data_IF_789459692020
#
_entry.id   IF_789459692020
#
_cell.length_a   1.000
_cell.length_b   1.000
_cell.length_c   1.000
_cell.angle_alpha   90.00
_cell.angle_beta   90.00
_cell.angle_gamma   90.00
#
_symmetry.space_group_name_H-M   'P 1'
#
loop_
_entity.id
_entity.type
_entity.pdbx_description
1 polymer ?
#
# COMPACT_ATOMS: atom_id res chain seq x y z
N UNK A 1 45.89 34.77 -47.63
CA UNK A 1 46.21 34.92 -46.10
C UNK A 1 44.85 34.07 -45.84
N UNK A 2 44.44 33.31 -45.00
CA UNK A 2 42.95 32.81 -44.73
C UNK A 2 43.11 33.30 -43.04
N UNK A 3 41.58 34.32 -42.68
CA UNK A 3 41.34 34.34 -41.71
C UNK A 3 41.57 33.11 -40.46
N UNK A 4 41.89 33.12 -39.82
CA UNK A 4 41.77 32.38 -38.63
C UNK A 4 40.81 33.33 -37.63
N UNK A 5 39.84 32.70 -37.38
CA UNK A 5 38.96 33.38 -36.49
C UNK A 5 37.47 32.90 -36.23
N UNK A 6 37.02 31.73 -35.82
CA UNK A 6 35.88 31.44 -35.43
C UNK A 6 35.56 30.58 -34.69
N UNK A 7 36.66 30.04 -33.67
CA UNK A 7 36.49 28.53 -32.68
C UNK A 7 35.44 29.22 -31.61
N UNK A 8 35.70 30.53 -31.54
CA UNK A 8 35.44 30.71 -29.93
C UNK A 8 33.97 30.98 -29.53
N UNK A 9 32.96 31.10 -30.32
CA UNK A 9 31.25 30.94 -30.29
C UNK A 9 30.88 29.92 -29.90
N UNK A 10 31.47 28.68 -30.14
CA UNK A 10 31.26 27.05 -30.06
C UNK A 10 31.68 26.64 -28.41
N UNK A 11 32.83 27.16 -28.24
CA UNK A 11 33.45 26.71 -26.78
C UNK A 11 32.53 27.59 -25.80
N UNK A 12 32.08 28.83 -25.93
CA UNK A 12 31.74 29.29 -25.41
C UNK A 12 29.96 28.66 -25.00
N UNK A 13 29.19 28.29 -26.13
CA UNK A 13 27.83 27.89 -26.06
C UNK A 13 28.10 25.73 -25.61
N UNK A 14 29.25 25.35 -25.70
CA UNK A 14 29.71 24.12 -24.56
C UNK A 14 29.21 24.21 -23.34
N UNK A 15 30.55 25.04 -23.26
CA UNK A 15 30.54 25.86 -21.60
C UNK A 15 29.09 25.95 -20.76
N UNK A 16 28.24 26.98 -21.60
CA UNK A 16 26.78 27.43 -21.24
C UNK A 16 26.05 26.28 -20.94
N UNK A 17 26.02 25.50 -22.38
CA UNK A 17 25.17 24.06 -22.20
C UNK A 17 25.27 23.12 -21.23
N UNK A 18 26.81 22.97 -20.76
CA UNK A 18 27.31 22.07 -19.42
C UNK A 18 26.29 22.74 -18.32
N UNK A 19 27.01 24.21 -17.87
CA UNK A 19 26.21 25.09 -16.79
C UNK A 19 24.93 24.80 -16.83
N UNK A 20 24.13 24.75 -17.59
CA UNK A 20 22.19 24.62 -17.63
C UNK A 20 22.39 23.57 -17.82
N UNK A 21 23.18 21.98 -18.19
CA UNK A 21 22.72 20.87 -17.80
C UNK A 21 23.24 20.64 -16.58
N UNK A 22 24.15 21.03 -15.76
CA UNK A 22 24.15 21.08 -14.53
C UNK A 22 22.98 21.63 -13.15
N UNK A 23 22.47 22.44 -13.81
CA UNK A 23 21.84 23.01 -12.95
C UNK A 23 20.61 22.40 -13.55
N UNK A 24 19.92 21.77 -14.37
CA UNK A 24 18.52 21.44 -14.49
C UNK A 24 18.59 20.07 -13.68
N UNK A 25 19.53 19.37 -13.38
CA UNK A 25 20.55 17.73 -12.66
C UNK A 25 20.07 18.42 -11.06
N UNK A 26 20.62 19.50 -10.97
CA UNK A 26 20.54 19.75 -9.61
C UNK A 26 18.96 20.16 -9.27
N UNK A 27 18.43 21.21 -9.91
CA UNK A 27 16.78 20.98 -9.79
C UNK A 27 15.76 19.58 -9.84
N UNK A 28 16.49 18.71 -10.74
CA UNK A 28 15.51 17.78 -10.94
C UNK A 28 15.80 16.79 -9.90
N UNK A 29 17.09 16.86 -9.15
CA UNK A 29 17.12 16.01 -7.94
C UNK A 29 16.62 16.99 -6.34
N UNK A 30 16.68 18.10 -6.53
CA UNK A 30 15.74 18.96 -5.68
C UNK A 30 14.12 18.16 -5.56
N UNK A 31 13.64 17.92 -6.62
CA UNK A 31 11.93 18.09 -7.39
C UNK A 31 11.88 16.49 -6.89
N UNK A 32 12.95 15.77 -7.41
CA UNK A 32 12.59 14.68 -6.73
C UNK A 32 12.26 14.43 -5.18
N UNK A 33 13.60 14.67 -4.38
CA UNK A 33 13.09 14.33 -3.33
C UNK A 33 11.82 15.30 -2.54
N UNK A 34 11.58 16.43 -3.26
CA UNK A 34 10.45 17.05 -2.54
C UNK A 34 8.91 16.39 -2.98
N UNK A 35 9.42 15.65 -3.64
CA UNK A 35 8.01 14.39 -4.20
C UNK A 35 8.29 13.09 -3.18
N UNK A 36 9.25 12.73 -3.44
CA UNK A 36 9.36 11.77 -2.54
C UNK A 36 8.99 11.54 -0.88
N UNK A 37 9.25 13.14 -0.47
CA UNK A 37 8.86 13.14 0.78
C UNK A 37 7.10 13.23 0.99
N UNK A 38 6.73 13.54 0.00
CA UNK A 38 5.12 13.39 -0.46
C UNK A 38 4.68 11.93 -0.51
N UNK A 39 5.10 11.63 -1.00
CA UNK A 39 4.62 10.36 -1.92
C UNK A 39 4.75 9.04 -0.91
N UNK A 40 6.02 9.13 -0.21
CA UNK A 40 6.23 7.85 0.62
C UNK A 40 5.65 7.95 1.90
N UNK A 41 5.56 8.65 2.53
CA UNK A 41 4.32 8.93 3.64
C UNK A 41 2.81 8.52 3.40
N UNK A 42 2.20 8.78 2.36
CA UNK A 42 0.78 9.08 1.78
C UNK A 42 0.74 6.99 1.41
N UNK A 43 1.86 7.01 0.57
CA UNK A 43 1.79 5.15 0.21
C UNK A 43 1.80 4.58 1.37
N UNK A 44 2.54 4.69 2.44
CA UNK A 44 2.79 4.08 3.74
C UNK A 44 1.63 4.02 4.07
N UNK A 45 0.63 5.16 4.29
CA UNK A 45 -0.29 5.69 5.23
C UNK A 45 -1.71 4.60 4.41
N UNK A 46 -1.31 4.68 3.54
CA UNK A 46 -2.39 3.68 2.68
C UNK A 46 -2.62 2.39 2.68
N UNK A 47 -1.05 1.81 2.62
CA UNK A 47 -0.28 0.08 3.04
C UNK A 47 -1.44 -0.49 4.62
N UNK A 48 -0.79 0.90 5.47
CA UNK A 48 -1.71 0.58 7.10
C UNK A 48 -2.76 0.45 7.21
N UNK A 49 -4.06 1.42 6.37
CA UNK A 49 -5.18 1.90 6.01
C UNK A 49 -5.53 -0.06 5.28
N UNK A 50 -5.12 -0.34 4.25
CA UNK A 50 -5.84 -1.36 3.96
C UNK A 50 -5.18 -2.74 4.54
N UNK A 51 -3.96 -2.96 5.22
CA UNK A 51 -3.56 -3.79 5.82
C UNK A 51 -4.55 -4.02 7.16
N UNK A 52 -4.96 -2.97 8.03
CA UNK A 52 -5.88 -2.57 9.05
C UNK A 52 -7.15 -2.99 9.10
N UNK A 53 -7.25 -2.76 7.35
CA UNK A 53 -8.92 -3.38 6.67
C UNK A 53 -9.47 -4.98 6.63
N UNK A 54 -7.93 -5.13 6.13
CA UNK A 54 -8.27 -7.14 6.05
C UNK A 54 -7.87 -7.93 7.34
N UNK A 55 -7.37 -7.06 8.54
CA UNK A 55 -6.72 -8.27 9.61
C UNK A 55 -7.83 -8.86 10.25
N UNK A 56 -9.29 -7.90 10.09
CA UNK A 56 -9.74 -8.38 10.81
C UNK A 56 -10.88 -9.32 10.51
N UNK A 57 -11.63 -8.65 8.99
CA UNK A 57 -11.86 -10.14 8.33
C UNK A 57 -11.21 -11.07 8.56
N UNK A 58 -10.27 -11.18 7.79
CA UNK A 58 -9.13 -12.52 7.82
C UNK A 58 -9.30 -13.25 9.02
N UNK A 59 -9.53 -12.87 10.11
CA UNK A 59 -9.24 -13.46 11.28
C UNK A 59 -10.44 -13.96 11.79
N UNK A 60 -11.80 -13.62 11.49
CA UNK A 60 -12.92 -13.66 11.46
C UNK A 60 -13.38 -15.03 10.26
N UNK A 61 -12.79 -14.60 9.36
CA UNK A 61 -12.44 -16.05 8.51
C UNK A 61 -12.02 -16.88 9.08
N UNK A 62 -10.52 -17.42 9.88
CA UNK A 62 -10.40 -18.21 10.66
C UNK A 62 -11.31 -19.01 11.71
N UNK A 63 -12.11 -18.43 12.11
CA UNK A 63 -13.28 -18.44 12.87
C UNK A 63 -14.01 -19.31 12.15
N UNK A 64 -14.90 -18.93 11.18
CA UNK A 64 -15.92 -19.41 10.27
C UNK A 64 -15.11 -20.97 9.78
N UNK A 65 -13.92 -20.90 9.21
CA UNK A 65 -13.62 -22.07 8.71
C UNK A 65 -13.53 -23.02 9.16
N UNK A 66 -12.57 -23.14 10.36
CA UNK A 66 -12.63 -23.46 11.89
C UNK A 66 -13.96 -24.76 12.25
N UNK A 67 -14.57 -23.64 12.44
CA UNK A 67 -15.94 -24.40 12.64
C UNK A 67 -16.91 -24.83 11.45
N UNK A 68 -15.90 -24.26 10.29
CA UNK A 68 -16.80 -25.41 8.99
C UNK A 68 -15.96 -26.85 8.96
N UNK A 69 -15.06 -26.89 9.40
CA UNK A 69 -14.13 -27.92 9.38
C UNK A 69 -14.85 -29.25 10.16
N UNK A 70 -15.10 -28.10 11.38
CA UNK A 70 -15.85 -29.10 12.55
C UNK A 70 -17.16 -29.52 12.28
N UNK A 71 -17.99 -28.41 12.09
CA UNK A 71 -19.34 -29.23 10.87
C UNK A 71 -19.13 -30.25 10.27
N UNK A 72 -18.11 -30.04 9.13
CA UNK A 72 -17.80 -31.33 7.98
C UNK A 72 -17.15 -32.86 9.28
N UNK A 73 -16.69 -32.67 10.05
CA UNK A 73 -16.56 -34.02 10.55
C UNK A 73 -17.73 -34.70 11.11
N UNK A 74 -18.78 -33.63 11.68
CA UNK A 74 -20.61 -34.45 11.91
C UNK A 74 -20.96 -35.20 10.63
N UNK A 75 -20.59 -35.08 9.20
CA UNK A 75 -21.25 -35.56 8.07
C UNK A 75 -20.68 -37.63 8.26
N UNK A 76 -21.93 -37.60 7.91
CA UNK A 76 -22.00 -39.28 7.72
C UNK A 76 -20.91 -40.10 6.45
N UNK A 77 -19.86 -40.63 6.96
CA UNK A 77 -19.29 -41.54 5.75
C UNK A 77 -20.59 -42.53 5.06
N UNK A 78 -20.33 -41.87 3.59
CA UNK A 78 -21.36 -42.77 2.65
C UNK A 78 -20.81 -43.65 1.94
N UNK A 79 -20.07 -44.96 2.29
CA UNK A 79 -20.24 -45.97 1.29
C UNK A 79 -21.66 -46.23 0.83
N UNK A 80 -21.90 -46.72 -0.48
CA UNK A 80 -22.58 -46.46 -1.54
C UNK A 80 -24.15 -47.40 -1.20
N UNK A 81 -23.80 -48.84 -0.27
CA UNK A 81 -24.62 -49.95 0.08
C UNK A 81 -25.95 -49.31 1.92
N UNK A 82 -25.31 -48.14 2.36
CA UNK A 82 -25.83 -47.93 3.26
C UNK A 82 -26.96 -46.88 3.42
N UNK A 83 -27.07 -45.89 2.26
CA UNK A 83 -27.78 -44.56 2.48
C UNK A 83 -29.32 -44.80 2.89
N UNK A 84 -30.03 -45.81 3.24
CA UNK A 84 -31.35 -46.36 2.85
C UNK A 84 -31.36 -46.09 4.73
N UNK A 85 -30.85 -46.27 5.63
CA UNK A 85 -30.72 -46.80 6.60
C UNK A 85 -30.63 -45.69 7.83
N UNK A 86 -29.08 -44.63 7.02
CA UNK A 86 -28.83 -43.57 7.53
C UNK A 86 -29.40 -42.45 8.33
N UNK A 87 -29.28 -42.23 9.53
CA UNK A 87 -30.20 -41.04 10.34
C UNK A 87 -28.71 -40.34 10.26
N UNK A 88 -28.63 -38.97 10.48
CA UNK A 88 -28.39 -38.08 10.85
C UNK A 88 -28.70 -37.75 12.37
N UNK A 89 -27.23 -37.85 13.02
CA UNK A 89 -27.51 -36.99 14.45
C UNK A 89 -26.75 -35.82 14.91
N UNK A 90 -25.84 -35.47 13.85
CA UNK A 90 -25.02 -34.68 14.10
C UNK A 90 -26.02 -32.74 13.72
N UNK A 91 -27.27 -33.02 14.18
CA UNK A 91 -27.96 -31.46 13.76
C UNK A 91 -27.56 -30.79 14.70
N UNK A 92 -27.51 -31.63 16.05
CA UNK A 92 -27.35 -30.42 17.46
C UNK A 92 -25.87 -29.75 17.43
N UNK A 93 -24.45 -30.88 17.51
CA UNK A 93 -23.56 -30.35 17.15
C UNK A 93 -23.80 -29.64 16.26
N UNK A 94 -23.83 -29.15 15.37
CA UNK A 94 -23.47 -28.48 14.09
C UNK A 94 -24.09 -27.28 14.69
N UNK A 95 -24.94 -27.18 15.49
CA UNK A 95 -26.10 -25.95 16.09
C UNK A 95 -24.73 -25.49 16.48
N UNK A 96 -24.59 -26.11 17.86
CA UNK A 96 -23.65 -25.78 18.92
C UNK A 96 -22.03 -25.29 17.98
N UNK A 97 -21.85 -25.47 17.56
CA UNK A 97 -20.15 -25.46 16.87
C UNK A 97 -20.69 -23.69 15.98
N UNK A 98 -21.92 -23.57 14.98
CA UNK A 98 -22.31 -22.84 14.41
C UNK A 98 -22.29 -21.48 15.63
N UNK A 99 -23.42 -22.05 16.71
CA UNK A 99 -23.70 -20.83 17.56
C UNK A 99 -22.55 -20.28 18.12
N UNK A 100 -21.63 -21.06 18.79
CA UNK A 100 -19.79 -20.89 19.23
C UNK A 100 -18.92 -19.70 18.57
N UNK A 101 -18.80 -20.56 16.77
CA UNK A 101 -18.42 -19.35 16.05
C UNK A 101 -18.60 -18.03 16.27
N UNK A 102 -20.54 -18.05 15.56
CA UNK A 102 -21.10 -16.64 16.29
C UNK A 102 -20.32 -15.77 17.27
N UNK A 103 -20.84 -16.69 18.48
CA UNK A 103 -20.39 -16.15 19.56
C UNK A 103 -18.79 -15.24 19.41
N UNK A 104 -17.93 -16.46 19.03
CA UNK A 104 -16.31 -16.00 18.92
C UNK A 104 -16.26 -14.53 17.90
N UNK A 105 -16.90 -14.25 16.66
CA UNK A 105 -16.99 -13.73 15.94
C UNK A 105 -17.40 -12.26 16.32
N UNK A 106 -18.43 -11.96 17.26
CA UNK A 106 -18.77 -10.91 18.38
C UNK A 106 -18.35 -10.70 18.96
N UNK A 107 -17.45 -11.46 19.56
CA UNK A 107 -16.57 -11.33 20.92
C UNK A 107 -15.36 -11.04 20.37
N UNK A 108 -14.99 -11.19 19.07
CA UNK A 108 -13.13 -10.80 18.11
C UNK A 108 -12.92 -9.37 18.75
N UNK A 109 -11.90 -9.59 19.43
CA UNK A 109 -11.47 -8.60 19.98
C UNK A 109 -10.03 -8.58 18.93
N UNK A 110 -9.49 -7.23 18.50
CA UNK A 110 -8.31 -7.03 17.80
C UNK A 110 -7.36 -7.78 18.39
N UNK A 111 -5.93 -8.53 18.53
CA UNK A 111 -5.03 -8.05 18.95
C UNK A 111 -4.35 -7.39 18.46
N UNK A 112 -4.15 -6.10 19.15
CA UNK A 112 -3.18 -5.03 19.57
C UNK A 112 -1.98 -5.70 18.63
N UNK A 113 -1.50 -5.85 17.95
CA UNK A 113 0.26 -6.23 17.54
C UNK A 113 0.79 -4.81 17.23
N UNK A 114 0.35 -4.02 18.30
CA UNK A 114 1.50 -2.46 18.30
C UNK A 114 2.52 -3.08 17.88
N UNK A 115 3.41 -3.17 16.73
CA UNK A 115 4.75 -2.96 16.57
C UNK A 115 5.51 -1.79 17.43
N UNK A 116 6.11 -1.91 18.50
CA UNK A 116 6.45 -0.64 19.38
C UNK A 116 6.97 0.64 18.35
N UNK A 117 6.81 1.56 18.67
CA UNK A 117 6.98 2.59 17.80
C UNK A 117 8.35 2.70 17.48
N UNK A 118 8.71 2.62 16.16
CA UNK A 118 10.05 2.74 15.30
C UNK A 118 10.61 4.14 15.83
N UNK A 119 11.96 4.07 16.42
CA UNK A 119 12.33 5.05 16.49
C UNK A 119 12.49 6.23 16.32
N UNK A 120 12.15 7.77 16.16
CA UNK A 120 12.33 8.52 15.10
C UNK A 120 13.39 8.56 14.63
N UNK A 121 13.74 8.07 13.56
CA UNK A 121 15.15 8.45 12.97
C UNK A 121 15.46 9.74 12.80
N UNK A 122 16.88 10.51 13.72
CA UNK A 122 17.04 11.38 13.65
C UNK A 122 17.19 11.42 12.44
N UNK A 123 16.41 12.23 11.52
CA UNK A 123 17.13 13.14 10.31
C UNK A 123 17.40 15.01 11.25
N UNK A 124 18.64 14.42 10.84
CA UNK A 124 19.65 15.52 11.24
C UNK A 124 19.32 17.09 10.46
N UNK A 125 18.52 17.79 10.77
CA UNK A 125 18.01 18.63 10.48
C UNK A 125 19.20 19.69 10.52
N UNK A 126 20.39 19.81 9.98
CA UNK A 126 21.03 21.31 10.02
C UNK A 126 20.60 22.04 8.74
N UNK A 127 19.90 23.06 9.32
CA UNK A 127 18.95 24.38 8.50
C UNK A 127 18.71 24.54 7.40
N UNK A 128 17.12 24.08 6.82
CA UNK A 128 16.80 25.48 5.75
C UNK A 128 15.63 26.08 6.70
N UNK A 129 16.00 26.96 6.35
CA UNK A 129 14.95 28.16 7.14
C UNK A 129 14.39 28.75 6.20
N UNK A 130 12.64 29.16 6.31
CA UNK A 130 11.41 28.92 5.56
C UNK A 130 11.71 30.43 5.32
N UNK A 131 11.71 30.99 4.09
CA UNK A 131 11.81 31.92 3.40
C UNK A 131 11.36 31.97 2.35
N UNK A 132 9.82 32.34 2.09
CA UNK A 132 8.68 32.52 1.11
C UNK A 132 7.81 32.24 0.19
N UNK A 133 6.71 32.40 0.21
CA UNK A 133 5.24 32.20 0.26
C UNK A 133 5.31 31.10 -1.11
N UNK A 134 4.24 29.87 -0.62
CA UNK A 134 3.34 29.61 -1.76
C UNK A 134 2.64 30.37 -2.26
N UNK A 135 3.06 30.78 -3.69
CA UNK A 135 1.88 31.42 -4.58
C UNK A 135 2.28 30.83 -6.15
N UNK A 136 1.23 29.79 -6.64
CA UNK A 136 0.79 30.07 -8.04
C UNK A 136 2.05 28.26 -9.14
N UNK A 137 1.02 27.42 -8.74
CA UNK A 137 1.52 26.13 -9.64
C UNK A 137 0.13 25.46 -9.30
N UNK A 138 -1.26 26.12 -9.86
CA UNK A 138 -2.44 25.38 -10.68
C UNK A 138 -2.10 26.00 -11.52
N UNK A 139 -1.32 25.29 -12.91
CA UNK A 139 -2.04 25.39 -14.38
C UNK A 139 -1.45 24.30 -14.89
N UNK A 140 -2.18 23.33 -15.89
CA UNK A 140 -1.38 22.43 -17.04
C UNK A 140 -0.39 20.99 -15.87
N UNK A 141 -1.43 20.19 -16.21
CA UNK A 141 -1.21 18.79 -16.16
C UNK A 141 -2.92 17.86 -15.78
N UNK A 142 -3.57 18.15 -16.55
CA UNK A 142 -4.59 16.84 -16.97
C UNK A 142 -4.89 17.26 -18.44
N UNK A 143 -4.59 16.53 -19.37
CA UNK A 143 -5.47 15.91 -20.78
C UNK A 143 -5.83 14.21 -20.27
N UNK A 144 -7.51 14.24 -20.26
CA UNK A 144 -8.38 13.32 -20.91
C UNK A 144 -7.97 11.90 -20.65
N UNK A 145 -8.04 10.75 -20.04
CA UNK A 145 -8.24 9.65 -20.52
C UNK A 145 -9.55 9.67 -20.76
N UNK A 146 -9.94 9.62 -22.19
CA UNK A 146 -11.32 9.37 -22.63
C UNK A 146 -11.19 8.40 -23.82
N UNK A 147 -11.96 7.61 -24.53
CA UNK A 147 -11.83 6.29 -25.14
C UNK A 147 -10.95 5.57 -25.84
N UNK A 148 -11.31 4.20 -25.65
CA UNK A 148 -11.34 3.14 -26.15
C UNK A 148 -11.75 1.90 -25.30
N UNK A 149 -12.30 0.94 -25.01
CA UNK A 149 -13.46 0.69 -26.40
C UNK A 149 -14.85 0.67 -25.44
#
# INVERSE_FOLDING_TARGET
MRPTGTAVPLLNSSSQAEGAKYLAQVENVELFHKNEAIKIPQLREGFLKLSKAYVKPANKCVITFEAQQEVSHQLPDVHIRGMKELKYTGSDACKEVAAKAQGRVQLYKRHNYLLPPQLPLKLNQRSFSPSLPIRLLQSSYWPAIQRRH
#
